data_IF_563377213145
#
_entry.id   IF_563377213145
#
_cell.length_a   1.000
_cell.length_b   1.000
_cell.length_c   1.000
_cell.angle_alpha   90.00
_cell.angle_beta   90.00
_cell.angle_gamma   90.00
#
_symmetry.space_group_name_H-M   'P 1'
#
loop_
_entity.id
_entity.type
_entity.pdbx_description
1 polymer ?
#
# COMPACT_ATOMS: atom_id res chain seq x y z
N UNK A 1 11.24 7.98 9.94
CA UNK A 1 10.81 7.89 11.11
C UNK A 1 9.30 8.32 11.52
N UNK A 2 8.82 9.87 11.14
CA UNK A 2 7.63 9.73 11.49
C UNK A 2 6.36 9.25 10.84
N UNK A 3 6.67 8.83 9.66
CA UNK A 3 5.76 8.36 9.14
C UNK A 3 4.95 6.52 9.37
N UNK A 4 6.01 6.18 10.50
CA UNK A 4 5.68 4.90 10.70
C UNK A 4 5.03 4.54 11.69
N UNK A 5 4.68 5.15 12.63
CA UNK A 5 3.87 5.14 13.71
C UNK A 5 2.31 5.54 13.47
N UNK A 6 2.14 6.52 12.15
CA UNK A 6 0.47 6.58 11.53
C UNK A 6 0.38 5.32 10.93
N UNK A 7 1.21 4.62 10.27
CA UNK A 7 0.76 2.96 9.66
C UNK A 7 -0.02 2.50 10.27
N UNK A 8 1.02 2.08 11.52
CA UNK A 8 0.97 1.23 12.61
C UNK A 8 -0.54 1.38 13.62
N UNK A 9 -0.69 2.77 13.83
CA UNK A 9 -1.69 3.15 14.26
C UNK A 9 -3.30 2.51 12.98
N UNK A 10 -2.96 3.05 11.96
CA UNK A 10 -3.96 2.41 10.80
C UNK A 10 -4.23 1.17 10.54
N UNK A 11 -3.18 0.27 10.46
CA UNK A 11 -3.32 -1.38 10.56
C UNK A 11 -4.10 -1.58 11.94
N UNK A 12 -3.82 -0.84 13.11
CA UNK A 12 -4.72 -1.56 14.24
C UNK A 12 -6.30 -0.52 14.03
N UNK A 13 -6.32 -0.20 13.55
CA UNK A 13 -7.92 0.32 13.70
C UNK A 13 -8.32 -0.26 12.26
N UNK A 14 -7.80 -1.06 11.19
CA UNK A 14 -8.06 -1.45 10.17
C UNK A 14 -8.33 -3.05 11.24
N UNK A 15 -7.34 -3.70 11.86
CA UNK A 15 -7.67 -4.81 12.43
C UNK A 15 -8.98 -5.25 13.45
N UNK A 16 -8.83 -4.01 13.77
CA UNK A 16 -10.48 -3.94 14.72
C UNK A 16 -11.63 -3.75 13.78
N UNK A 17 -11.59 -4.08 12.42
CA UNK A 17 -12.64 -4.12 11.86
C UNK A 17 -13.25 -2.81 10.84
N UNK A 18 -12.29 -1.90 10.90
CA UNK A 18 -12.53 -0.66 10.10
C UNK A 18 -11.87 -0.92 8.93
N UNK A 19 -12.86 -0.18 7.77
CA UNK A 19 -12.12 -0.53 6.43
C UNK A 19 -10.87 0.54 6.22
N UNK A 20 -9.98 0.82 5.62
CA UNK A 20 -9.07 1.99 5.79
C UNK A 20 -8.61 1.99 4.30
N UNK A 21 -8.81 3.47 3.35
CA UNK A 21 -7.82 3.47 2.51
C UNK A 21 -6.89 4.29 2.71
N UNK A 22 -5.45 3.90 2.25
CA UNK A 22 -4.70 5.17 2.46
C UNK A 22 -4.04 5.12 0.73
N UNK A 23 -3.50 6.76 0.61
CA UNK A 23 -3.03 6.40 -0.64
C UNK A 23 -0.96 6.66 -0.14
N UNK A 24 -0.04 6.28 -0.81
CA UNK A 24 0.98 6.65 -0.62
C UNK A 24 1.87 6.28 -1.62
N UNK A 25 3.13 7.24 -1.85
CA UNK A 25 4.20 6.77 -2.64
C UNK A 25 5.51 5.86 -1.63
N UNK A 26 5.22 5.87 0.12
CA UNK A 26 6.19 4.95 0.41
C UNK A 26 6.33 3.95 0.17
N UNK A 27 7.26 3.58 -0.78
CA UNK A 27 7.33 1.95 -1.02
C UNK A 27 7.38 0.90 -0.29
N UNK A 28 8.16 1.36 1.29
CA UNK A 28 8.86 0.44 2.61
C UNK A 28 6.90 0.41 2.91
N UNK A 29 6.42 1.23 3.10
CA UNK A 29 4.87 1.15 3.72
C UNK A 29 4.04 0.36 2.74
N UNK A 30 3.83 -0.15 1.95
CA UNK A 30 3.33 -0.38 0.98
C UNK A 30 3.99 -2.09 0.88
N UNK A 31 4.98 -2.32 0.79
CA UNK A 31 5.91 -3.53 1.21
C UNK A 31 5.38 -4.79 2.44
N UNK A 32 6.08 -4.33 3.36
CA UNK A 32 5.99 -3.83 4.41
C UNK A 32 4.25 -4.50 4.76
N UNK A 33 2.82 -3.24 4.25
CA UNK A 33 1.71 -3.83 4.71
C UNK A 33 1.18 -5.18 4.56
N UNK A 34 1.68 -5.52 3.28
CA UNK A 34 0.90 -7.08 2.68
C UNK A 34 -0.41 -7.07 2.69
N UNK A 35 -0.69 -6.10 2.51
CA UNK A 35 -2.50 -5.55 1.84
C UNK A 35 -3.01 -5.22 0.21
N UNK A 36 -4.02 -5.12 -0.02
CA UNK A 36 -4.49 -4.77 -1.13
C UNK A 36 -4.06 -3.59 -1.54
N UNK A 37 -3.69 -3.94 -2.96
CA UNK A 37 -2.80 -2.40 -3.20
C UNK A 37 -3.44 -2.17 -4.86
N UNK A 38 -3.55 -0.93 -5.06
CA UNK A 38 -4.76 -0.54 -6.25
C UNK A 38 -3.33 0.71 -6.87
N UNK A 39 -2.87 0.39 -8.02
CA UNK A 39 -2.18 0.89 -8.63
C UNK A 39 -2.84 1.92 -9.70
N UNK A 40 -2.58 3.33 -9.59
CA UNK A 40 -3.43 4.56 -10.35
C UNK A 40 -2.65 4.96 -11.70
N UNK A 41 -2.71 5.08 -12.47
CA UNK A 41 -1.40 5.98 -13.28
C UNK A 41 -3.14 6.97 -14.40
N UNK A 42 -2.11 7.79 -14.89
CA UNK A 42 -3.37 8.68 -15.84
C UNK A 42 -4.82 8.28 -15.24
N UNK A 43 -5.32 8.28 -14.17
CA UNK A 43 -7.08 8.43 -13.78
C UNK A 43 -7.04 7.09 -14.44
N UNK A 44 -6.48 5.93 -14.48
CA UNK A 44 -7.28 4.37 -14.30
C UNK A 44 -6.24 3.77 -13.36
N UNK A 45 -7.26 2.79 -13.08
CA UNK A 45 -6.32 1.27 -11.82
C UNK A 45 -5.95 0.47 -13.08
N UNK A 46 -4.43 0.44 -13.24
CA UNK A 46 -4.09 -0.52 -13.41
C UNK A 46 -3.42 -1.79 -13.66
N UNK A 47 -3.51 -1.51 -11.74
CA UNK A 47 -2.96 -3.04 -10.77
C UNK A 47 -4.10 -2.77 -9.96
N UNK A 48 -4.37 -3.88 -9.71
CA UNK A 48 -4.71 -4.96 -8.18
C UNK A 48 -4.97 -5.70 -7.47
N UNK A 49 -4.28 -6.11 -6.76
CA UNK A 49 -4.07 -7.43 -6.28
C UNK A 49 -3.43 -7.61 -4.80
N UNK A 50 -4.02 -8.02 -3.79
CA UNK A 50 -4.90 -8.43 -2.81
C UNK A 50 -3.51 -8.48 -1.33
N UNK A 51 -2.56 -8.63 -2.00
CA UNK A 51 -1.55 -8.92 -1.38
C UNK A 51 0.25 -8.22 -2.37
N UNK A 52 -0.31 -6.81 -2.71
CA UNK A 52 0.22 -6.56 -3.68
C UNK A 52 1.74 -6.15 -2.66
N UNK A 53 3.07 -5.73 -4.11
CA UNK A 53 4.08 -4.35 -3.93
C UNK A 53 3.84 -3.41 -3.87
N UNK A 54 4.31 -1.97 -3.91
CA UNK A 54 4.71 -1.06 -4.43
C UNK A 54 4.98 -1.30 -6.08
N UNK A 55 6.02 -2.00 -6.47
CA UNK A 55 6.29 -1.99 -7.83
C UNK A 55 6.13 -3.63 -7.92
N UNK A 56 5.35 -3.42 -9.42
CA UNK A 56 5.02 -4.97 -10.20
C UNK A 56 6.75 -6.10 -9.86
N UNK A 57 6.24 -7.27 -10.08
CA UNK A 57 7.51 -8.16 -10.24
C UNK A 57 8.25 -7.90 -11.48
N UNK A 58 9.20 -7.85 -11.91
CA UNK A 58 9.75 -7.29 -13.55
C UNK A 58 10.18 -6.05 -13.33
N UNK A 59 9.51 -4.81 -12.87
CA UNK A 59 9.77 -3.25 -12.55
C UNK A 59 10.96 -2.97 -11.97
N UNK A 60 11.88 -4.08 -11.01
CA UNK A 60 12.77 -3.57 -10.32
C UNK A 60 13.77 -3.37 -11.14
N UNK A 61 14.22 -3.06 -12.84
CA UNK A 61 15.15 -3.28 -12.97
C UNK A 61 15.59 -1.81 -14.25
N UNK A 62 14.95 -1.31 -13.72
CA UNK A 62 14.99 0.41 -14.55
C UNK A 62 15.64 1.43 -13.74
#
# INVERSE_FOLDING_TARGET
DAGWGIVQLLLQINHRGATVVMATHNREVVDLSKRRVLAMEAGRLVRDEQEGHYLKEGEANL
#
